data_IF_077513905980
#
_entry.id   IF_077513905980
#
_cell.length_a   1.000
_cell.length_b   1.000
_cell.length_c   1.000
_cell.angle_alpha   90.00
_cell.angle_beta   90.00
_cell.angle_gamma   90.00
#
_symmetry.space_group_name_H-M   'P 1'
#
loop_
_entity.id
_entity.type
_entity.pdbx_description
1 polymer ?
#
# COMPACT_ATOMS: atom_id res chain seq x y z
N UNK A 1 -0.92 -10.24 16.51
CA UNK A 1 -2.03 -10.53 17.80
C UNK A 1 -1.00 -12.01 18.32
N UNK A 2 -0.81 -11.44 19.41
CA UNK A 2 0.33 -12.97 19.72
C UNK A 2 -0.51 -13.10 20.96
N UNK A 3 -1.24 -14.63 21.05
CA UNK A 3 -1.66 -15.19 22.12
C UNK A 3 -3.09 -14.61 22.25
N UNK A 4 -4.00 -14.09 21.39
CA UNK A 4 -5.22 -13.30 21.67
C UNK A 4 -5.14 -12.20 21.90
N UNK A 5 -4.04 -11.18 22.58
CA UNK A 5 -4.22 -10.26 22.49
C UNK A 5 -3.42 -9.14 21.61
N UNK A 6 -4.38 -7.58 21.48
CA UNK A 6 -3.69 -6.90 20.78
C UNK A 6 -2.81 -5.71 20.89
N UNK A 7 -1.37 -6.36 20.38
CA UNK A 7 -0.24 -5.53 20.41
C UNK A 7 -0.03 -4.65 19.33
N UNK A 8 0.42 -3.10 19.93
CA UNK A 8 0.90 -2.98 18.91
C UNK A 8 2.41 -2.91 17.92
N UNK A 9 2.44 -3.04 16.60
CA UNK A 9 3.17 -2.88 15.85
C UNK A 9 4.75 -2.52 15.91
N UNK A 10 3.61 -1.06 15.87
CA UNK A 10 4.91 -0.07 15.36
C UNK A 10 4.59 1.05 15.93
N UNK A 11 4.44 1.39 17.31
CA UNK A 11 3.73 2.70 17.93
C UNK A 11 3.88 2.60 19.34
N UNK A 12 3.92 2.86 20.25
CA UNK A 12 3.61 3.37 21.57
C UNK A 12 2.62 4.48 22.05
N UNK A 13 1.42 3.75 22.31
CA UNK A 13 0.33 4.44 22.70
C UNK A 13 0.50 5.45 23.87
N UNK A 14 1.65 5.38 24.58
CA UNK A 14 2.19 5.98 25.82
C UNK A 14 3.04 7.14 25.07
N UNK A 15 3.40 7.35 24.06
CA UNK A 15 4.19 8.67 23.25
C UNK A 15 3.52 8.51 22.29
N UNK A 16 2.79 9.25 21.94
CA UNK A 16 1.65 9.38 21.08
C UNK A 16 2.33 10.46 20.22
N UNK A 17 2.93 9.79 18.60
CA UNK A 17 3.59 11.16 17.64
C UNK A 17 2.39 12.12 17.26
N UNK A 18 2.70 13.26 16.86
CA UNK A 18 2.22 13.81 15.86
C UNK A 18 2.11 13.46 14.30
N UNK A 19 0.94 13.24 13.31
CA UNK A 19 1.30 12.67 12.53
C UNK A 19 2.22 13.33 11.35
N UNK A 20 2.34 14.53 11.10
CA UNK A 20 3.49 15.15 11.09
C UNK A 20 4.95 14.72 10.99
N UNK A 21 5.09 14.23 12.59
CA UNK A 21 6.25 14.11 12.81
C UNK A 21 6.96 12.44 13.08
N UNK A 22 5.69 11.77 12.01
CA UNK A 22 6.18 10.27 11.94
C UNK A 22 7.13 10.17 10.76
N UNK A 23 7.42 9.35 10.45
CA UNK A 23 9.02 8.97 9.35
C UNK A 23 7.94 8.69 8.39
N UNK A 24 8.46 8.84 7.16
CA UNK A 24 7.91 8.67 6.15
C UNK A 24 7.61 6.98 5.73
N UNK A 25 6.56 6.50 5.33
CA UNK A 25 5.98 5.35 5.58
C UNK A 25 5.69 5.28 4.06
N UNK A 26 5.68 4.12 3.19
CA UNK A 26 5.36 3.74 2.29
C UNK A 26 4.62 2.35 2.43
N UNK A 27 3.30 2.15 1.74
CA UNK A 27 2.63 0.89 1.85
C UNK A 27 2.61 0.65 0.19
N UNK A 28 2.64 -0.72 -0.13
CA UNK A 28 2.23 -1.54 -1.06
C UNK A 28 0.60 -1.67 -1.20
N UNK A 29 0.53 -1.29 -2.65
CA UNK A 29 -1.06 -1.07 -2.85
C UNK A 29 -1.61 -2.00 -4.57
N UNK A 30 -0.64 -2.79 -4.35
CA UNK A 30 -1.02 -4.18 -5.73
C UNK A 30 -0.84 -3.39 -6.47
N UNK A 31 -0.67 -2.45 -7.21
CA UNK A 31 -1.35 -1.78 -8.81
C UNK A 31 -0.23 -2.36 -9.56
N UNK A 32 1.36 -2.35 -9.52
CA UNK A 32 2.11 -2.51 -10.03
C UNK A 32 3.59 -3.35 -9.25
N UNK A 33 3.62 -4.43 -10.33
CA UNK A 33 4.89 -4.88 -9.84
C UNK A 33 6.01 -5.53 -11.15
N UNK A 34 7.17 -4.51 -11.05
CA UNK A 34 7.94 -5.00 -12.33
C UNK A 34 9.54 -5.57 -11.51
N UNK A 35 9.68 -6.79 -12.01
CA UNK A 35 10.33 -7.90 -11.20
C UNK A 35 11.17 -8.54 -12.61
N UNK A 36 12.40 -9.37 -12.32
CA UNK A 36 13.26 -10.06 -13.73
C UNK A 36 12.54 -11.21 -13.28
N UNK A 37 11.98 -11.93 -14.70
CA UNK A 37 11.58 -13.04 -14.73
C UNK A 37 12.29 -14.19 -14.26
N UNK A 38 14.02 -14.57 -14.22
CA UNK A 38 14.23 -15.39 -13.13
C UNK A 38 14.39 -15.42 -11.69
N UNK A 39 13.71 -14.24 -11.34
CA UNK A 39 13.79 -14.03 -9.97
C UNK A 39 12.22 -14.97 -9.57
N UNK A 40 11.31 -14.54 -10.27
CA UNK A 40 10.10 -15.13 -9.72
C UNK A 40 10.26 -16.61 -9.77
N UNK A 41 11.00 -17.25 -11.16
CA UNK A 41 10.98 -19.10 -11.37
C UNK A 41 12.23 -19.16 -10.18
N UNK A 42 12.70 -18.79 -9.68
CA UNK A 42 14.09 -19.28 -8.86
C UNK A 42 13.36 -18.92 -7.87
N UNK A 43 12.70 -17.92 -7.23
CA UNK A 43 12.58 -18.05 -5.79
C UNK A 43 10.73 -17.99 -5.15
N UNK A 44 10.10 -18.31 -6.75
CA UNK A 44 8.45 -17.88 -6.59
C UNK A 44 8.05 -16.98 -5.66
N UNK A 45 9.20 -16.08 -5.66
CA UNK A 45 8.60 -14.35 -5.24
C UNK A 45 8.84 -13.61 -6.19
N UNK A 46 7.90 -12.32 -5.89
CA UNK A 46 8.33 -11.09 -6.65
C UNK A 46 9.20 -10.00 -6.28
N UNK A 47 9.48 -10.12 -5.10
CA UNK A 47 10.39 -9.50 -4.15
C UNK A 47 11.66 -9.74 -4.19
N UNK A 48 12.90 -9.19 -4.37
CA UNK A 48 14.23 -9.92 -4.54
C UNK A 48 15.57 -8.55 -5.34
N UNK A 49 16.68 -9.10 -4.85
CA UNK A 49 17.27 -8.26 -5.31
C UNK A 49 17.64 -6.73 -4.59
N UNK A 50 17.84 -5.59 -5.79
CA UNK A 50 17.76 -4.20 -5.07
C UNK A 50 16.58 -4.14 -5.80
N UNK A 51 15.43 -3.77 -4.29
CA UNK A 51 14.14 -3.38 -4.08
C UNK A 51 14.20 -1.91 -4.07
N UNK A 52 13.31 -1.26 -5.06
CA UNK A 52 12.65 0.18 -5.31
C UNK A 52 11.57 0.58 -5.21
N UNK A 53 10.86 1.41 -4.88
CA UNK A 53 9.22 1.41 -4.84
C UNK A 53 9.29 2.83 -5.61
N UNK A 54 7.89 2.92 -6.10
CA UNK A 54 7.83 3.72 -7.21
C UNK A 54 6.11 4.04 -6.35
N UNK A 55 6.53 5.88 -5.66
CA UNK A 55 4.84 6.62 -5.24
C UNK A 55 3.99 6.82 -5.80
N UNK A 56 3.32 6.40 -5.89
CA UNK A 56 1.24 6.35 -6.20
C UNK A 56 0.62 7.24 -5.46
N UNK A 57 -0.23 8.37 -5.91
CA UNK A 57 -1.40 9.22 -5.41
C UNK A 57 -2.29 8.02 -4.70
N UNK A 58 -2.60 8.48 -3.74
CA UNK A 58 -3.82 7.83 -2.50
C UNK A 58 -4.76 7.33 -3.10
N UNK A 59 -5.38 7.96 -4.01
CA UNK A 59 -6.67 7.49 -4.26
C UNK A 59 -6.16 6.20 -5.67
N UNK A 60 -5.03 5.90 -6.04
CA UNK A 60 -4.92 5.49 -6.86
C UNK A 60 -4.12 4.33 -6.23
N UNK A 61 -4.50 3.65 -4.44
CA UNK A 61 -4.35 2.52 -3.85
C UNK A 61 -5.66 1.81 -3.87
N UNK A 62 -7.14 2.56 -4.04
CA UNK A 62 -7.90 1.66 -3.68
C UNK A 62 -8.22 0.80 -4.61
N UNK A 63 -8.44 -0.58 -3.96
CA UNK A 63 -9.06 -1.52 -4.75
C UNK A 63 -10.64 -2.17 -4.84
N UNK A 64 -10.63 -2.59 -5.79
CA UNK A 64 -12.16 -2.80 -6.06
C UNK A 64 -12.13 -4.44 -5.63
N UNK A 65 -13.17 -4.48 -4.49
CA UNK A 65 -13.47 -5.82 -3.92
C UNK A 65 -14.95 -6.01 -3.81
N UNK A 66 -15.29 -4.92 -4.24
CA UNK A 66 -17.04 -5.40 -4.31
C UNK A 66 -17.90 -4.04 -5.67
N UNK A 67 -19.03 -4.34 -5.19
CA UNK A 67 -19.56 -2.85 -6.96
C UNK A 67 -19.61 -1.78 -5.92
N UNK A 68 -19.80 -1.75 -4.75
CA UNK A 68 -19.64 -0.56 -4.62
C UNK A 68 -18.13 0.15 -4.64
N UNK A 69 -17.24 -0.73 -5.15
CA UNK A 69 -15.91 0.33 -5.39
C UNK A 69 -15.78 0.55 -6.39
N UNK A 70 -16.42 0.09 -7.17
CA UNK A 70 -16.23 0.51 -8.79
C UNK A 70 -17.26 1.92 -8.83
N UNK A 71 -18.14 1.91 -8.02
CA UNK A 71 -18.57 3.54 -8.40
C UNK A 71 -17.81 4.30 -7.26
N UNK A 72 -16.87 4.23 -6.45
CA UNK A 72 -15.75 5.26 -5.88
C UNK A 72 -14.81 5.43 -7.36
N UNK A 73 -14.59 4.55 -7.31
CA UNK A 73 -13.63 4.48 -8.63
C UNK A 73 -13.78 5.43 -9.85
N UNK A 74 -15.25 5.15 -10.46
CA UNK A 74 -15.32 6.23 -11.25
C UNK A 74 -15.92 8.05 -11.14
N UNK A 75 -16.35 7.55 -9.97
CA UNK A 75 -16.34 8.90 -9.52
C UNK A 75 -14.78 9.91 -9.19
N UNK A 76 -13.77 9.03 -8.39
CA UNK A 76 -12.30 9.30 -8.73
C UNK A 76 -12.05 9.52 -10.08
N UNK A 77 -12.29 8.86 -11.39
CA UNK A 77 -11.97 9.25 -12.44
C UNK A 77 -12.17 10.51 -13.11
N UNK A 78 -13.27 10.43 -12.66
CA UNK A 78 -13.85 12.00 -13.26
C UNK A 78 -13.48 13.09 -12.69
N UNK A 79 -13.45 13.18 -11.23
CA UNK A 79 -13.13 14.28 -10.33
C UNK A 79 -11.46 14.70 -11.20
N UNK A 80 -10.25 13.30 -11.68
CA UNK A 80 -8.95 13.69 -12.18
C UNK A 80 -9.39 14.16 -13.46
N UNK A 81 -10.24 14.21 -14.31
CA UNK A 81 -10.44 14.53 -15.94
C UNK A 81 -11.04 15.85 -15.81
N UNK A 82 -11.93 16.81 -14.60
CA UNK A 82 -12.37 17.47 -14.73
C UNK A 82 -11.36 18.61 -13.80
N UNK A 83 -10.05 18.18 -13.60
CA UNK A 83 -8.95 18.95 -12.81
C UNK A 83 -7.82 19.35 -14.23
#
# INVERSE_FOLDING_TARGET
>A
MQNGEASPLNYDYRHRWREQDFPHQVLENGSIFVFRTSLLKEKGNRLGGKIAVYEMDELSSIQIDSDEDILLCNWIMEMRQNS
#
